data_IF_633350243743
#
_entry.id   IF_633350243743
#
_cell.length_a   1.000
_cell.length_b   1.000
_cell.length_c   1.000
_cell.angle_alpha   90.00
_cell.angle_beta   90.00
_cell.angle_gamma   90.00
#
_symmetry.space_group_name_H-M   'P 1'
#
loop_
_entity.id
_entity.type
_entity.pdbx_description
1 polymer ?
#
# COMPACT_ATOMS: atom_id res chain seq x y z
N UNK A 1 0.06 10.00 19.74
CA UNK A 1 -0.42 8.92 19.02
C UNK A 1 -1.49 9.49 18.26
N UNK A 2 -1.88 8.81 17.26
CA UNK A 2 -2.72 9.44 16.22
C UNK A 2 -3.98 10.12 16.75
N UNK A 3 -4.97 9.72 17.36
CA UNK A 3 -5.79 9.96 18.58
C UNK A 3 -6.05 10.87 18.88
N UNK A 4 -5.06 11.72 19.65
CA UNK A 4 -4.50 12.45 19.90
C UNK A 4 -4.37 14.13 18.97
N UNK A 5 -3.87 13.96 18.20
CA UNK A 5 -3.34 15.02 17.04
C UNK A 5 -4.31 15.77 16.12
N UNK A 6 -5.70 15.25 16.20
CA UNK A 6 -6.56 15.60 15.00
C UNK A 6 -7.37 16.71 15.63
N UNK A 7 -7.38 16.67 16.79
CA UNK A 7 -8.81 17.77 17.15
C UNK A 7 -9.74 17.36 16.78
N UNK A 8 -10.30 16.37 16.24
CA UNK A 8 -11.94 16.43 15.62
C UNK A 8 -12.06 16.72 14.53
N UNK A 9 -10.93 17.09 13.91
CA UNK A 9 -11.30 17.26 12.21
C UNK A 9 -11.36 16.37 11.21
N UNK A 10 -11.80 16.50 10.29
CA UNK A 10 -11.84 15.62 9.22
C UNK A 10 -10.69 16.22 8.08
N UNK A 11 -10.71 14.89 6.82
CA UNK A 11 -9.77 15.43 5.57
C UNK A 11 -10.46 15.03 4.39
N UNK A 12 -10.65 15.67 3.39
CA UNK A 12 -10.66 15.38 2.44
C UNK A 12 -10.19 14.65 1.73
N UNK A 13 -9.10 14.29 1.84
CA UNK A 13 -7.53 13.37 1.86
C UNK A 13 -6.78 12.87 2.63
N UNK A 14 -6.44 11.74 2.43
CA UNK A 14 -5.43 11.23 3.50
C UNK A 14 -4.75 10.28 2.64
N UNK A 15 -3.01 10.28 2.84
CA UNK A 15 -2.12 9.64 2.71
C UNK A 15 -2.04 8.99 3.60
N UNK A 16 -1.46 7.50 3.82
CA UNK A 16 -1.11 6.23 4.59
C UNK A 16 -0.06 5.92 4.44
N UNK A 17 1.34 6.34 4.07
CA UNK A 17 2.55 5.80 3.68
C UNK A 17 3.04 4.74 5.00
N UNK A 18 2.46 3.47 5.11
CA UNK A 18 2.23 2.84 6.09
C UNK A 18 3.76 1.82 6.72
N UNK A 19 3.94 2.00 7.67
CA UNK A 19 5.34 1.30 8.13
C UNK A 19 5.17 -0.24 7.54
N UNK A 20 5.99 -0.74 7.11
CA UNK A 20 6.16 -2.31 6.41
C UNK A 20 7.44 -2.42 6.34
N UNK A 21 7.43 -4.21 6.04
CA UNK A 21 8.79 -4.89 5.78
C UNK A 21 10.04 -4.19 4.69
N UNK A 22 9.56 -3.29 3.98
CA UNK A 22 10.55 -2.55 2.93
C UNK A 22 10.75 -3.59 1.88
N UNK A 23 10.06 -4.65 1.83
CA UNK A 23 10.74 -6.04 0.90
C UNK A 23 10.38 -5.29 -0.35
N UNK A 24 10.28 -4.50 -0.98
CA UNK A 24 9.91 -3.66 -2.35
C UNK A 24 11.04 -3.18 -2.72
N UNK A 25 11.88 -2.84 -2.02
CA UNK A 25 13.26 -1.94 -1.89
C UNK A 25 14.50 -2.23 -1.58
N UNK A 26 14.44 -3.65 -1.60
CA UNK A 26 15.54 -4.46 -1.72
C UNK A 26 16.85 -3.97 -2.24
N UNK A 27 16.61 -3.78 -3.81
CA UNK A 27 17.42 -3.17 -4.57
C UNK A 27 18.00 -1.96 -3.93
N UNK A 28 17.78 -1.03 -3.57
CA UNK A 28 18.08 0.28 -2.66
C UNK A 28 18.77 0.08 -1.17
N UNK A 29 18.00 -0.70 -0.78
CA UNK A 29 18.52 -1.36 0.66
C UNK A 29 18.83 -2.27 0.71
N UNK A 30 19.91 -3.04 0.52
CA UNK A 30 20.27 -4.27 0.74
C UNK A 30 20.37 -5.10 1.74
N UNK A 31 20.31 -4.07 2.78
CA UNK A 31 20.38 -4.53 4.27
C UNK A 31 19.06 -5.32 4.87
N UNK A 32 17.38 -4.61 4.15
CA UNK A 32 16.72 -4.67 4.67
C UNK A 32 16.48 -6.28 4.95
N UNK A 33 17.06 -7.47 3.81
CA UNK A 33 16.24 -8.68 4.21
C UNK A 33 17.33 -9.12 5.56
N UNK A 34 18.37 -8.75 5.68
CA UNK A 34 19.47 -8.90 7.37
C UNK A 34 19.11 -8.57 8.54
N UNK A 35 18.17 -7.33 8.19
CA UNK A 35 17.62 -6.80 9.72
C UNK A 35 15.83 -7.13 9.81
N UNK A 36 15.36 -8.03 8.69
CA UNK A 36 14.21 -8.68 9.03
C UNK A 36 13.80 -10.22 9.54
N UNK A 37 12.84 -10.26 10.28
CA UNK A 37 12.43 -11.70 10.85
C UNK A 37 11.31 -12.00 10.35
N UNK A 38 11.17 -13.68 10.27
CA UNK A 38 9.65 -13.98 9.78
C UNK A 38 8.78 -13.42 10.05
N UNK A 39 8.72 -12.85 11.46
CA UNK A 39 6.87 -12.39 12.18
C UNK A 39 6.96 -11.16 11.53
N UNK A 40 8.11 -10.74 11.24
CA UNK A 40 7.96 -8.98 10.98
C UNK A 40 6.83 -8.93 9.93
N UNK A 41 6.16 -9.35 8.76
CA UNK A 41 5.51 -9.05 7.77
C UNK A 41 3.78 -9.24 8.24
N UNK A 42 3.65 -9.96 9.63
CA UNK A 42 2.01 -10.47 10.04
C UNK A 42 2.45 -9.36 11.28
N UNK A 43 3.46 -9.09 12.03
CA UNK A 43 3.18 -7.56 13.16
C UNK A 43 3.31 -6.46 12.16
N UNK A 44 3.86 -6.31 11.47
CA UNK A 44 3.53 -4.76 10.79
C UNK A 44 2.25 -4.92 10.18
N UNK A 45 1.37 -6.00 9.76
CA UNK A 45 -0.03 -6.21 8.87
C UNK A 45 -0.82 -5.61 9.78
N UNK A 46 -0.71 -6.10 11.37
CA UNK A 46 -1.21 -5.29 12.18
C UNK A 46 -1.12 -4.29 12.62
N UNK A 47 0.14 -3.51 12.68
CA UNK A 47 0.22 -1.91 13.03
C UNK A 47 -0.35 -1.00 11.61
N UNK A 48 -0.30 -1.90 10.72
CA UNK A 48 -0.95 -1.12 9.23
C UNK A 48 -2.34 -1.10 9.50
N UNK A 49 -2.99 -2.44 10.29
CA UNK A 49 -4.26 -2.48 10.48
C UNK A 49 -4.89 -1.01 11.46
N UNK A 50 -4.22 -1.13 12.20
CA UNK A 50 -4.28 0.16 13.24
C UNK A 50 -4.36 1.01 13.47
N UNK A 51 -3.63 1.90 12.32
CA UNK A 51 -3.48 2.65 11.33
C UNK A 51 -4.66 3.10 10.13
N UNK A 52 -5.19 2.23 9.95
CA UNK A 52 -6.05 2.19 8.74
C UNK A 52 -7.56 2.81 9.58
N UNK A 53 -7.32 2.16 10.71
CA UNK A 53 -8.50 1.90 11.73
C UNK A 53 -8.59 3.05 12.25
N UNK A 54 -7.79 4.02 12.58
CA UNK A 54 -7.67 5.10 13.22
C UNK A 54 -7.82 6.60 12.76
N UNK A 55 -7.65 6.18 11.14
CA UNK A 55 -7.46 7.11 10.07
C UNK A 55 -8.78 7.71 9.50
N UNK A 56 -9.21 6.27 9.12
CA UNK A 56 -10.39 5.94 8.52
C UNK A 56 -11.91 7.21 9.04
N UNK A 57 -12.07 7.42 10.55
CA UNK A 57 -12.51 8.33 10.90
C UNK A 57 -12.73 9.64 10.55
N UNK A 58 -11.31 10.01 10.58
CA UNK A 58 -10.82 11.59 10.36
C UNK A 58 -10.73 11.52 8.49
N UNK A 59 -11.27 10.40 7.95
CA UNK A 59 -11.65 10.58 6.05
C UNK A 59 -13.44 11.56 6.52
N UNK A 60 -13.89 12.94 5.83
CA UNK A 60 -15.04 13.10 5.35
C UNK A 60 -16.01 11.67 4.59
N UNK A 61 -17.16 12.14 4.31
CA UNK A 61 -17.93 11.31 3.75
C UNK A 61 -17.41 12.10 1.91
N UNK A 62 -17.23 11.74 1.71
CA UNK A 62 -17.10 11.19 -0.14
C UNK A 62 -15.32 11.69 -0.19
N UNK A 63 -14.54 11.60 0.84
CA UNK A 63 -13.18 12.23 0.54
C UNK A 63 -12.60 10.74 0.57
N UNK A 64 -11.52 10.76 0.42
CA UNK A 64 -10.63 9.76 0.17
C UNK A 64 -8.99 9.24 1.12
N UNK A 65 -8.77 8.14 1.09
CA UNK A 65 -7.91 7.68 1.45
C UNK A 65 -6.80 7.06 0.90
N UNK A 66 -5.77 7.16 0.37
CA UNK A 66 -4.48 6.33 -0.31
C UNK A 66 -3.88 5.36 0.74
N UNK A 67 -3.42 4.60 1.14
CA UNK A 67 -2.92 3.24 1.40
C UNK A 67 -1.68 3.02 0.97
N UNK A 68 -0.43 3.16 0.88
CA UNK A 68 0.14 2.70 -0.10
C UNK A 68 1.59 1.64 1.54
N UNK A 69 2.49 0.98 0.56
CA UNK A 69 3.47 0.22 1.28
C UNK A 69 4.63 0.11 0.41
N UNK A 70 5.80 0.04 0.71
CA UNK A 70 7.10 -0.22 -0.07
C UNK A 70 7.10 -2.25 0.60
N UNK A 71 6.19 -2.94 0.19
CA UNK A 71 6.15 -4.06 0.38
C UNK A 71 5.28 -5.15 -0.89
N UNK A 72 6.05 -5.92 -0.81
CA UNK A 72 6.04 -7.16 -1.62
C UNK A 72 5.23 -8.30 -0.88
N UNK A 73 4.70 -8.31 0.07
CA UNK A 73 4.08 -9.14 0.74
C UNK A 73 2.38 -9.29 0.61
N UNK A 74 1.69 -10.22 0.20
CA UNK A 74 0.12 -9.69 0.04
C UNK A 74 -0.39 -9.48 1.60
N UNK A 75 0.10 -10.32 2.99
CA UNK A 75 -0.39 -9.60 4.21
C UNK A 75 -0.29 -8.01 4.59
N UNK A 76 0.79 -7.44 3.80
CA UNK A 76 1.15 -5.79 3.82
C UNK A 76 0.00 -4.82 2.93
N UNK A 77 -0.40 -5.73 1.83
CA UNK A 77 -0.80 -5.15 0.67
C UNK A 77 -2.25 -5.73 0.60
N UNK A 78 -2.78 -6.52 -0.65
CA UNK A 78 -3.87 -6.98 -1.43
C UNK A 78 -5.43 -7.41 -0.13
N UNK A 79 -4.11 -8.22 0.83
CA UNK A 79 -4.67 -8.95 1.83
C UNK A 79 -5.51 -8.06 2.66
N UNK A 80 -4.95 -6.91 3.24
CA UNK A 80 -5.07 -5.93 4.58
C UNK A 80 -6.01 -5.01 3.84
N UNK A 81 -6.07 -4.44 2.80
CA UNK A 81 -7.12 -3.37 2.05
C UNK A 81 -8.43 -4.82 1.95
N UNK A 82 -8.47 -5.79 1.97
CA UNK A 82 -9.61 -6.49 1.56
C UNK A 82 -10.24 -6.65 3.02
N UNK A 83 -9.13 -7.38 4.05
CA UNK A 83 -9.63 -7.32 5.51
C UNK A 83 -10.26 -5.41 5.93
N UNK A 84 -9.63 -5.11 5.23
CA UNK A 84 -10.19 -3.41 6.10
C UNK A 84 -11.57 -3.53 5.27
N UNK A 85 -11.65 -3.38 4.12
CA UNK A 85 -12.95 -3.39 3.29
C UNK A 85 -14.24 -4.30 3.71
N UNK A 86 -13.85 -5.55 4.17
CA UNK A 86 -14.56 -6.15 4.80
C UNK A 86 -15.13 -5.83 6.02
N UNK A 87 -14.15 -5.01 6.67
CA UNK A 87 -14.91 -4.69 8.20
C UNK A 87 -16.09 -3.04 8.32
N UNK A 88 -15.19 -2.36 6.82
CA UNK A 88 -15.87 -0.73 6.93
C UNK A 88 -16.77 -1.22 5.54
N UNK A 89 -18.10 -0.94 5.90
CA UNK A 89 -19.06 -0.93 4.79
C UNK A 89 -19.17 0.10 4.04
N UNK A 90 -18.73 1.41 4.65
CA UNK A 90 -18.95 2.78 4.34
C UNK A 90 -17.58 3.18 2.89
N UNK A 91 -15.92 1.81 3.31
CA UNK A 91 -15.34 1.65 2.40
C UNK A 91 -15.08 1.66 1.25
N UNK A 92 -15.00 2.09 -0.02
CA UNK A 92 -14.73 1.68 -1.64
C UNK A 92 -13.93 1.72 -2.09
N UNK A 93 -13.64 0.42 -2.85
CA UNK A 93 -12.10 0.69 -3.65
C UNK A 93 -12.49 1.33 -4.57
N UNK A 94 -11.82 2.41 -4.59
CA UNK A 94 -11.77 3.47 -5.56
C UNK A 94 -10.97 3.49 -7.03
N UNK A 95 -11.42 2.81 -8.45
CA UNK A 95 -10.54 2.90 -9.82
C UNK A 95 -9.49 4.14 -9.93
N UNK A 96 -8.44 3.86 -10.11
CA UNK A 96 -7.73 5.07 -10.77
C UNK A 96 -6.49 4.67 -11.68
N UNK A 97 -5.75 5.48 -12.49
CA UNK A 97 -4.74 5.30 -13.84
C UNK A 97 -4.17 4.00 -13.43
N UNK A 98 -4.04 2.92 -14.21
CA UNK A 98 -3.31 2.12 -14.07
C UNK A 98 -4.12 0.69 -12.96
N UNK A 99 -4.93 1.34 -12.55
CA UNK A 99 -5.42 0.40 -11.19
C UNK A 99 -7.56 0.62 -11.32
N UNK A 100 -7.63 -0.37 -12.48
CA UNK A 100 -9.05 -0.35 -12.33
C UNK A 100 -9.71 -1.00 -11.41
N UNK A 101 -9.37 -1.63 -10.55
CA UNK A 101 -9.68 -2.14 -9.18
C UNK A 101 -9.55 -1.54 -8.03
N UNK A 102 -8.80 -0.51 -7.91
CA UNK A 102 -8.70 -0.11 -6.94
C UNK A 102 -7.33 -0.20 -6.32
N UNK A 103 -6.72 -1.30 -6.43
CA UNK A 103 -5.45 -1.32 -5.77
C UNK A 103 -4.69 -2.20 -7.28
N UNK A 104 -3.29 -1.30 -6.80
CA UNK A 104 -1.85 -1.65 -7.77
C UNK A 104 -1.01 -2.29 -7.15
N UNK A 105 -0.57 -3.39 -7.30
CA UNK A 105 0.60 -4.24 -7.03
C UNK A 105 2.51 -3.71 -8.13
N UNK A 106 3.07 -3.22 -7.43
CA UNK A 106 4.14 -3.34 -8.29
C UNK A 106 5.60 -4.52 -7.82
N UNK A 107 6.08 -5.35 -8.64
CA UNK A 107 6.47 -6.01 -8.31
C UNK A 107 7.94 -5.84 -9.11
N UNK A 108 9.46 -5.73 -8.41
CA UNK A 108 10.53 -5.40 -9.10
C UNK A 108 10.66 -6.04 -9.84
N UNK A 109 11.35 -5.19 -10.78
CA UNK A 109 10.80 -5.65 -12.30
C UNK A 109 12.90 -6.56 -12.82
N UNK A 110 12.79 -6.99 -12.11
CA UNK A 110 14.19 -8.28 -12.15
C UNK A 110 13.59 -9.26 -13.01
N UNK A 111 12.68 -8.89 -13.63
CA UNK A 111 12.03 -10.44 -14.08
C UNK A 111 12.23 -9.75 -15.85
N UNK A 112 12.44 -9.14 -15.95
CA UNK A 112 12.74 -8.62 -17.37
C UNK A 112 13.49 -9.30 -18.30
N UNK A 113 14.19 -10.29 -17.89
CA UNK A 113 14.71 -11.31 -18.97
C UNK A 113 13.56 -12.55 -19.07
N UNK A 114 12.86 -12.81 -19.46
CA UNK A 114 12.09 -13.36 -19.60
C UNK A 114 11.00 -12.61 -20.74
N UNK A 115 11.03 -11.12 -21.27
CA UNK A 115 10.63 -10.76 -22.09
C UNK A 115 11.27 -10.95 -23.10
N UNK A 116 10.71 -11.16 -24.68
CA UNK A 116 11.35 -11.30 -25.89
C UNK A 116 11.99 -9.64 -26.17
N UNK A 117 13.33 -9.74 -25.81
CA UNK A 117 14.28 -8.81 -26.70
C UNK A 117 13.11 -7.63 -27.60
N UNK A 118 12.89 -6.62 -27.15
CA UNK A 118 12.58 -5.48 -28.32
C UNK A 118 13.10 -4.54 -28.33
N UNK A 119 13.80 -4.01 -29.98
CA UNK A 119 14.94 -3.24 -29.57
C UNK A 119 14.42 -1.90 -29.71
N UNK A 120 12.95 -1.67 -30.06
CA UNK A 120 12.36 -0.30 -30.13
C UNK A 120 11.02 -0.17 -29.00
N UNK A 121 11.31 -0.76 -27.98
CA UNK A 121 10.61 -0.73 -26.73
C UNK A 121 11.73 0.18 -25.81
N UNK A 122 10.68 1.16 -25.57
CA UNK A 122 11.54 2.32 -24.87
C UNK A 122 11.81 1.40 -23.30
N UNK A 123 12.88 2.22 -22.37
CA UNK A 123 13.71 1.20 -22.00
C UNK A 123 12.96 0.93 -20.73
N UNK A 124 13.28 -0.66 -20.16
CA UNK A 124 12.27 -1.25 -19.50
C UNK A 124 12.55 -0.62 -18.13
N UNK A 125 11.04 0.16 -17.46
CA UNK A 125 10.66 0.94 -16.40
C UNK A 125 11.37 0.17 -15.08
N UNK A 126 12.83 0.02 -14.75
CA UNK A 126 12.91 -0.03 -13.35
C UNK A 126 12.11 0.46 -12.23
N UNK A 127 11.22 -0.36 -11.86
CA UNK A 127 10.90 -0.02 -10.27
C UNK A 127 11.20 -1.14 -9.30
N UNK A 128 11.02 -0.68 -7.69
CA UNK A 128 10.82 -1.10 -6.79
C UNK A 128 9.30 -1.53 -7.26
N UNK A 129 9.27 -2.59 -5.69
CA UNK A 129 8.25 -3.03 -5.23
C UNK A 129 7.24 -2.24 -4.59
N UNK A 130 6.14 -1.98 -4.94
CA UNK A 130 4.81 -0.96 -4.34
C UNK A 130 3.83 -1.69 -4.29
N UNK A 131 3.11 -1.19 -3.09
CA UNK A 131 1.54 -1.58 -3.40
C UNK A 131 1.07 -0.60 -3.22
N UNK A 132 0.18 -0.12 -3.57
CA UNK A 132 -1.28 1.14 -3.64
C UNK A 132 -2.84 0.97 -3.69
N UNK A 133 -3.36 1.18 -2.29
CA UNK A 133 -4.93 1.32 -3.01
C UNK A 133 -5.72 2.58 -1.89
N UNK A 134 -6.67 2.80 -3.36
CA UNK A 134 -7.56 4.20 -3.11
C UNK A 134 -8.70 3.63 -2.61
N UNK A 135 -9.43 4.33 -1.54
CA UNK A 135 -10.35 3.96 -0.83
C UNK A 135 -10.93 5.67 -1.02
N UNK A 136 -12.54 5.41 -1.07
CA UNK A 136 -13.42 6.31 -1.08
C UNK A 136 -14.24 6.07 0.26
N UNK A 137 -14.68 7.08 0.87
CA UNK A 137 -15.37 7.38 2.27
C UNK A 137 -17.58 7.29 1.64
N UNK A 138 -18.21 6.41 1.53
CA UNK A 138 -19.16 6.84 1.62
C UNK A 138 -20.38 7.25 2.39
#
# INVERSE_FOLDING_TARGET
MVSEWHSGREFDAILLDAPCTASGIVRRQPDVPWSRRPEDPARLAREQARLLNALWPLVKKGGRLLYCTCSIFPEEGPDQIRRFTANHGDAQLTAFKGAPTGMMSLVPADHVHELPFNPNAAEPLVHDGFFYALLTKL
#
